data_IF_949790998483
#
_entry.id   IF_949790998483
#
_cell.length_a   1.000
_cell.length_b   1.000
_cell.length_c   1.000
_cell.angle_alpha   90.00
_cell.angle_beta   90.00
_cell.angle_gamma   90.00
#
_symmetry.space_group_name_H-M   'P 1'
#
loop_
_entity.id
_entity.type
_entity.pdbx_description
1 polymer ?
#
# COMPACT_ATOMS: atom_id res chain seq x y z
N UNK A 1 -28.19 12.38 -6.96
CA UNK A 1 -28.33 10.81 -5.86
C UNK A 1 -27.97 10.23 -6.85
N UNK A 2 -26.65 8.95 -6.26
CA UNK A 2 -26.03 8.06 -7.03
C UNK A 2 -27.29 6.90 -6.77
N UNK A 3 -27.26 6.31 -7.77
CA UNK A 3 -28.24 5.02 -8.01
C UNK A 3 -28.09 4.02 -7.29
N UNK A 4 -26.70 3.32 -7.83
CA UNK A 4 -26.84 2.02 -7.38
C UNK A 4 -26.17 1.56 -5.70
N UNK A 5 -26.43 1.73 -4.98
CA UNK A 5 -25.91 1.55 -3.35
C UNK A 5 -25.89 0.17 -2.85
N UNK A 6 -26.78 -0.73 -4.02
CA UNK A 6 -26.43 -2.46 -3.43
C UNK A 6 -24.94 -2.74 -2.96
N UNK A 7 -24.50 -2.53 -3.79
CA UNK A 7 -22.82 -3.67 -3.66
C UNK A 7 -22.10 -2.60 -2.47
N UNK A 8 -22.34 -1.43 -2.61
CA UNK A 8 -21.60 -0.74 -1.25
C UNK A 8 -22.07 -0.82 -0.11
N UNK A 9 -23.26 -1.18 0.27
CA UNK A 9 -24.26 -1.46 1.30
C UNK A 9 -23.66 -3.07 1.90
N UNK A 10 -23.61 -3.65 1.01
CA UNK A 10 -23.17 -5.54 1.01
C UNK A 10 -21.62 -5.68 0.90
N UNK A 11 -20.81 -3.98 0.66
CA UNK A 11 -19.20 -4.48 1.39
C UNK A 11 -19.50 -3.53 3.05
N UNK A 12 -20.04 -2.44 3.21
CA UNK A 12 -20.12 -2.33 4.41
C UNK A 12 -20.68 -3.11 5.67
N UNK A 13 -21.69 -3.82 5.00
CA UNK A 13 -22.00 -5.15 6.45
C UNK A 13 -21.11 -6.44 6.42
N UNK A 14 -20.00 -6.32 4.88
CA UNK A 14 -18.95 -7.73 5.19
C UNK A 14 -17.76 -6.49 6.12
N UNK A 15 -17.77 -5.25 5.64
CA UNK A 15 -16.86 -4.98 6.57
C UNK A 15 -16.95 -4.99 8.52
N UNK A 16 -18.59 -4.65 8.62
CA UNK A 16 -19.11 -4.28 9.86
C UNK A 16 -18.91 -5.60 10.73
N UNK A 17 -19.01 -6.86 10.15
CA UNK A 17 -19.09 -8.13 10.30
C UNK A 17 -17.32 -8.64 10.52
N UNK A 18 -16.31 -8.16 9.82
CA UNK A 18 -15.15 -8.27 10.30
C UNK A 18 -14.47 -7.88 11.05
N UNK A 19 -15.05 -6.81 11.30
CA UNK A 19 -14.51 -5.60 12.62
C UNK A 19 -15.13 -6.67 13.87
N UNK A 20 -16.58 -7.15 14.04
CA UNK A 20 -16.61 -7.77 15.38
C UNK A 20 -15.54 -9.05 15.19
N UNK A 21 -15.57 -9.36 14.14
CA UNK A 21 -14.83 -11.03 14.14
C UNK A 21 -13.68 -10.91 14.77
N UNK A 22 -12.89 -9.71 14.57
CA UNK A 22 -11.50 -9.28 14.89
C UNK A 22 -11.45 -8.79 16.31
N UNK A 23 -12.85 -8.22 16.46
CA UNK A 23 -12.85 -7.67 18.22
C UNK A 23 -13.07 -9.10 18.98
N UNK A 24 -13.75 -10.20 18.54
CA UNK A 24 -13.78 -11.44 19.25
C UNK A 24 -12.97 -12.04 19.52
N UNK A 25 -11.73 -12.08 19.06
CA UNK A 25 -10.29 -12.43 19.16
C UNK A 25 -9.24 -11.92 19.82
N UNK A 26 -9.44 -10.61 20.26
CA UNK A 26 -8.54 -10.27 20.80
C UNK A 26 -7.50 -9.22 19.57
N UNK A 27 -7.89 -9.20 18.17
CA UNK A 27 -7.31 -8.49 17.48
C UNK A 27 -7.56 -7.16 17.45
N UNK A 28 -7.15 -5.97 18.14
CA UNK A 28 -7.83 -4.66 17.99
C UNK A 28 -7.27 -3.93 17.24
N UNK A 29 -6.06 -4.32 16.99
CA UNK A 29 -5.64 -3.16 15.70
C UNK A 29 -6.01 -3.39 14.51
N UNK A 30 -6.44 -4.72 13.76
CA UNK A 30 -7.17 -4.94 12.83
C UNK A 30 -8.69 -4.18 12.97
N UNK A 31 -9.44 -4.57 13.87
CA UNK A 31 -10.91 -4.36 14.41
C UNK A 31 -10.40 -2.37 14.29
N UNK A 32 -9.85 -1.99 14.39
CA UNK A 32 -9.64 -0.32 14.69
C UNK A 32 -9.33 -0.08 13.14
N UNK A 33 -8.72 -0.83 12.07
CA UNK A 33 -8.23 -0.46 11.05
C UNK A 33 -9.36 -0.45 10.15
N UNK A 34 -9.65 -1.81 9.80
CA UNK A 34 -11.17 -2.09 9.17
C UNK A 34 -12.26 -1.11 9.81
N UNK A 35 -12.16 -0.92 11.22
CA UNK A 35 -13.57 0.29 11.05
C UNK A 35 -13.28 1.79 10.50
N UNK A 36 -11.93 2.31 10.46
CA UNK A 36 -11.42 3.47 9.83
C UNK A 36 -12.15 3.21 8.80
N UNK A 37 -11.72 2.13 7.52
CA UNK A 37 -11.71 1.90 6.49
C UNK A 37 -13.58 2.12 6.08
N UNK A 38 -14.56 1.25 7.05
CA UNK A 38 -15.80 1.42 7.44
C UNK A 38 -16.39 2.66 7.31
N UNK A 39 -16.02 3.44 8.29
CA UNK A 39 -16.29 5.00 8.72
C UNK A 39 -15.93 5.68 7.11
N UNK A 40 -14.85 5.70 6.72
CA UNK A 40 -14.65 6.42 5.38
C UNK A 40 -15.60 6.60 4.42
N UNK A 41 -15.84 4.67 4.04
CA UNK A 41 -16.71 4.16 3.12
C UNK A 41 -18.15 4.46 3.36
N UNK A 42 -18.87 4.68 4.67
CA UNK A 42 -19.99 5.27 5.23
C UNK A 42 -20.32 6.59 4.90
N UNK A 43 -19.43 7.34 5.14
CA UNK A 43 -19.44 8.90 4.89
C UNK A 43 -19.42 8.98 3.51
N UNK A 44 -18.93 8.55 2.60
CA UNK A 44 -19.09 8.65 1.52
C UNK A 44 -19.85 7.96 1.11
N UNK A 45 -20.50 7.02 0.61
CA UNK A 45 -21.94 6.45 0.49
C UNK A 45 -23.16 7.01 1.02
N UNK A 46 -23.27 7.78 2.14
CA UNK A 46 -24.53 8.55 2.44
C UNK A 46 -24.38 10.19 1.93
N UNK A 47 -23.21 10.13 1.69
CA UNK A 47 -22.93 11.37 0.89
C UNK A 47 -22.78 12.31 2.09
N UNK A 48 -22.24 12.32 3.47
CA UNK A 48 -21.94 13.12 4.57
C UNK A 48 -21.24 13.64 4.76
N UNK A 49 -19.74 13.73 3.81
CA UNK A 49 -18.99 13.79 3.68
C UNK A 49 -18.38 14.61 2.05
N UNK A 50 -18.00 15.21 1.36
CA UNK A 50 -16.74 15.49 -0.14
C UNK A 50 -15.85 14.48 0.07
N UNK A 51 -15.09 14.17 -0.65
CA UNK A 51 -13.85 13.44 -0.67
C UNK A 51 -13.34 13.80 -1.97
N UNK A 52 -11.76 13.61 -1.53
CA UNK A 52 -11.02 13.71 -2.58
C UNK A 52 -9.87 13.01 -3.09
N UNK A 53 -10.07 12.58 -3.99
CA UNK A 53 -9.23 11.02 -4.46
C UNK A 53 -8.04 11.55 -4.19
N UNK A 54 -6.88 10.65 -3.46
CA UNK A 54 -5.32 10.90 -3.81
C UNK A 54 -4.63 9.52 -4.48
N UNK A 55 -3.49 9.54 -5.16
CA UNK A 55 -2.51 8.63 -5.45
C UNK A 55 -1.77 7.74 -4.27
N UNK A 56 -1.34 6.78 -4.27
CA UNK A 56 -0.88 6.61 -2.76
C UNK A 56 0.17 6.98 -2.05
N UNK A 57 1.12 7.90 -2.91
CA UNK A 57 2.21 8.09 -2.28
C UNK A 57 1.87 9.81 -1.95
N UNK A 58 0.79 11.12 -2.01
CA UNK A 58 0.26 11.75 -1.53
C UNK A 58 0.52 12.01 -0.50
N UNK A 59 1.13 12.79 0.68
CA UNK A 59 1.61 12.78 1.79
C UNK A 59 0.30 12.85 2.45
N UNK A 60 -0.25 11.66 3.15
CA UNK A 60 -1.62 11.43 4.37
C UNK A 60 -1.28 13.00 5.21
N UNK A 61 -0.18 13.27 5.64
CA UNK A 61 -0.16 14.60 6.52
C UNK A 61 -0.73 15.60 6.30
N UNK A 62 -0.31 15.97 4.81
CA UNK A 62 -0.55 17.59 4.31
C UNK A 62 -2.18 17.36 3.73
N UNK A 63 -2.75 15.85 3.42
CA UNK A 63 -4.09 15.96 3.21
C UNK A 63 -5.06 16.09 4.95
N UNK A 64 -4.47 15.63 5.41
CA UNK A 64 -5.14 15.44 7.07
C UNK A 64 -5.42 16.56 7.95
N UNK A 65 -4.78 18.01 7.42
CA UNK A 65 -4.71 19.32 7.75
C UNK A 65 -6.29 19.60 7.66
N UNK A 66 -7.04 19.25 6.32
CA UNK A 66 -8.20 20.33 5.77
C UNK A 66 -9.49 19.28 6.25
N UNK A 67 -10.36 19.39 6.35
CA UNK A 67 -12.08 18.72 6.49
C UNK A 67 -12.49 18.46 4.95
N UNK A 68 -11.61 17.57 4.76
CA UNK A 68 -11.83 16.68 3.70
C UNK A 68 -11.65 15.25 3.75
N UNK A 69 -12.55 14.53 3.18
CA UNK A 69 -12.41 12.94 3.13
C UNK A 69 -11.18 12.54 2.03
N UNK A 70 -10.21 12.03 2.52
CA UNK A 70 -9.23 11.39 1.76
C UNK A 70 -9.19 10.18 0.99
N UNK A 71 -9.61 9.45 0.31
CA UNK A 71 -9.71 8.42 -0.55
C UNK A 71 -8.87 8.21 -1.57
N UNK A 72 -7.39 7.22 -0.68
CA UNK A 72 -6.71 6.66 -1.65
C UNK A 72 -6.94 5.78 -2.81
N UNK A 73 -7.12 6.13 -3.91
CA UNK A 73 -7.78 5.18 -4.97
C UNK A 73 -6.95 3.53 -5.09
N UNK A 74 -5.83 3.36 -4.47
CA UNK A 74 -5.41 1.57 -4.97
C UNK A 74 -5.58 1.34 -3.45
N UNK A 75 -5.67 2.07 -2.35
CA UNK A 75 -5.98 1.61 -1.31
C UNK A 75 -7.94 1.16 -1.39
N UNK A 76 -8.21 1.89 -1.64
CA UNK A 76 -10.05 1.64 -1.69
C UNK A 76 -10.50 0.61 -3.12
N UNK A 77 -9.59 0.38 -4.46
CA UNK A 77 -9.56 -0.10 -5.31
C UNK A 77 -8.94 -2.04 -4.78
N UNK A 78 -7.61 -1.46 -3.98
CA UNK A 78 -7.58 -2.92 -3.51
C UNK A 78 -8.78 -3.88 -2.51
N UNK A 79 -9.02 -2.79 -1.39
CA UNK A 79 -10.34 -3.29 -0.85
C UNK A 79 -11.55 -3.93 -1.48
N UNK A 80 -12.01 -3.32 -2.54
CA UNK A 80 -12.66 -3.54 -3.50
C UNK A 80 -12.55 -5.04 -4.09
N UNK A 81 -11.05 -5.46 -4.21
CA UNK A 81 -10.96 -6.18 -5.01
C UNK A 81 -10.76 -7.55 -3.64
N UNK A 82 -9.95 -7.54 -2.86
CA UNK A 82 -10.37 -8.30 -1.75
C UNK A 82 -11.79 -8.57 -1.27
N UNK A 83 -12.71 -8.13 -1.22
CA UNK A 83 -14.34 -8.42 -0.88
C UNK A 83 -14.68 -8.83 -2.57
N UNK A 84 -14.31 -8.76 -3.43
CA UNK A 84 -14.68 -9.07 -4.95
C UNK A 84 -16.08 -8.58 -5.37
N UNK A 85 -16.00 -7.26 -5.31
CA UNK A 85 -16.95 -6.28 -5.94
C UNK A 85 -17.52 -6.56 -7.31
N UNK A 86 -16.47 -6.40 -7.98
CA UNK A 86 -16.55 -7.45 -9.77
C UNK A 86 -15.96 -8.47 -10.06
N UNK A 87 -16.76 -8.93 -10.70
CA UNK A 87 -15.85 -10.60 -11.08
C UNK A 87 -14.85 -10.49 -12.02
N UNK A 88 -14.79 -9.50 -13.11
CA UNK A 88 -14.29 -9.08 -14.20
C UNK A 88 -13.34 -7.53 -13.98
N UNK A 89 -12.54 -6.79 -12.97
CA UNK A 89 -12.83 -5.45 -13.06
C UNK A 89 -12.01 -4.55 -14.28
N UNK A 90 -11.12 -5.45 -15.03
CA UNK A 90 -10.60 -4.48 -16.05
C UNK A 90 -11.70 -4.53 -17.26
N UNK A 91 -12.17 -6.14 -17.66
CA UNK A 91 -13.09 -5.88 -18.70
C UNK A 91 -14.22 -5.06 -18.77
N UNK A 92 -15.00 -4.69 -17.04
CA UNK A 92 -16.03 -3.62 -16.91
C UNK A 92 -15.57 -2.69 -17.13
N UNK A 93 -14.03 -1.98 -16.98
CA UNK A 93 -13.70 -0.52 -16.79
C UNK A 93 -13.61 -0.65 -18.71
N UNK A 94 -12.78 -1.72 -19.01
CA UNK A 94 -12.43 -1.35 -21.38
C UNK A 94 -13.85 -1.04 -21.47
N UNK A 95 -15.22 -1.34 -21.07
CA UNK A 95 -16.45 -1.89 -21.46
C UNK A 95 -17.07 -0.04 -20.87
N UNK A 96 -16.42 0.66 -19.93
CA UNK A 96 -16.87 1.80 -19.51
C UNK A 96 -16.17 3.25 -20.08
N UNK A 97 -15.63 2.50 -21.26
CA UNK A 97 -13.79 3.46 -22.26
C UNK A 97 -13.10 3.67 -21.29
N UNK A 98 -12.67 2.90 -20.47
CA UNK A 98 -11.26 2.99 -19.95
C UNK A 98 -10.22 2.05 -20.52
N UNK A 99 -9.08 2.39 -20.91
CA UNK A 99 -8.19 2.29 -22.07
C UNK A 99 -7.58 1.18 -21.54
N UNK A 100 -7.60 -0.48 -22.60
CA UNK A 100 -7.08 -1.40 -21.97
C UNK A 100 -5.42 -1.48 -22.18
N UNK A 101 -4.76 -2.11 -21.41
CA UNK A 101 -3.72 -2.57 -21.15
C UNK A 101 -3.10 -1.08 -20.05
N UNK A 102 -4.05 -0.75 -19.01
CA UNK A 102 -3.76 -0.05 -18.05
C UNK A 102 -3.84 -0.67 -16.84
N UNK A 103 -3.15 -0.25 -15.78
CA UNK A 103 -3.10 -1.15 -14.46
C UNK A 103 -4.82 -1.61 -13.84
N UNK A 104 -4.93 -2.33 -13.16
CA UNK A 104 -6.07 -3.06 -13.16
C UNK A 104 -6.88 -2.08 -11.98
N UNK A 105 -6.02 -1.27 -10.53
CA UNK A 105 -6.22 -1.18 -9.49
C UNK A 105 -6.97 0.68 -10.12
N UNK A 106 -6.42 1.26 -11.21
CA UNK A 106 -7.34 2.09 -11.82
C UNK A 106 -8.14 1.69 -12.53
N UNK A 107 -8.25 0.93 -13.33
CA UNK A 107 -9.39 0.39 -13.96
C UNK A 107 -10.68 -0.22 -13.18
N UNK A 108 -10.20 -0.88 -11.62
CA UNK A 108 -11.39 -0.89 -10.81
C UNK A 108 -11.95 0.30 -10.20
N UNK A 109 -11.16 1.26 -9.97
CA UNK A 109 -11.19 2.26 -8.81
C UNK A 109 -12.13 3.03 -10.13
N UNK A 110 -12.02 3.37 -11.42
CA UNK A 110 -12.77 3.44 -12.45
C UNK A 110 -14.02 3.06 -12.43
N UNK A 111 -14.30 1.81 -12.81
CA UNK A 111 -15.49 0.99 -12.73
C UNK A 111 -16.49 1.39 -11.35
N UNK A 112 -15.65 1.42 -10.53
CA UNK A 112 -16.71 2.18 -9.29
C UNK A 112 -17.39 3.30 -9.16
N UNK A 113 -16.83 4.36 -9.66
CA UNK A 113 -17.30 5.73 -10.11
C UNK A 113 -18.36 5.81 -11.23
N UNK A 114 -17.78 5.00 -12.54
CA UNK A 114 -18.52 4.87 -13.26
C UNK A 114 -20.32 3.77 -13.41
N UNK A 115 -19.94 3.17 -12.48
CA UNK A 115 -20.90 2.04 -12.16
C UNK A 115 -21.70 2.82 -10.68
N UNK A 116 -21.51 4.62 -10.55
CA UNK A 116 -22.18 4.99 -9.53
C UNK A 116 -22.76 4.28 -7.88
N UNK A 117 -21.35 3.09 -8.05
CA UNK A 117 -21.05 2.23 -6.77
C UNK A 117 -20.60 3.57 -5.56
N UNK A 118 -19.89 4.63 -5.96
CA UNK A 118 -19.11 5.44 -5.22
C UNK A 118 -19.74 6.97 -5.61
N UNK A 119 -20.16 7.92 -5.21
CA UNK A 119 -20.27 9.25 -5.76
C UNK A 119 -19.20 9.71 -6.68
N UNK A 120 -19.21 10.58 -7.32
CA UNK A 120 -17.94 11.80 -7.68
C UNK A 120 -17.35 12.26 -6.99
N UNK A 121 -15.92 12.30 -7.19
CA UNK A 121 -15.35 13.29 -5.81
C UNK A 121 -15.26 14.67 -6.21
N UNK A 122 -14.84 15.41 -5.03
CA UNK A 122 -14.66 16.64 -5.38
C UNK A 122 -13.40 17.18 -6.47
N UNK A 123 -12.82 16.83 -6.71
CA UNK A 123 -10.71 16.53 -6.82
C UNK A 123 -10.33 15.35 -7.02
N UNK A 124 -8.76 15.48 -7.38
CA UNK A 124 -7.92 14.70 -7.26
C UNK A 124 -6.40 15.13 -7.01
N UNK A 125 -5.60 14.46 -6.62
CA UNK A 125 -4.38 14.63 -5.87
C UNK A 125 -3.78 13.91 -6.60
N UNK A 126 -2.67 14.07 -7.07
CA UNK A 126 -1.63 13.12 -7.11
C UNK A 126 0.13 13.79 -7.48
N UNK A 127 1.40 13.29 -7.08
CA UNK A 127 2.04 13.35 -8.01
C UNK A 127 3.01 12.39 -9.04
N UNK A 128 3.91 12.97 -9.28
CA UNK A 128 4.60 12.10 -10.40
C UNK A 128 6.02 11.43 -10.03
N UNK A 129 5.75 11.02 -8.62
CA UNK A 129 6.22 9.96 -8.33
C UNK A 129 6.10 8.52 -8.15
N UNK A 130 6.31 7.35 -8.56
CA UNK A 130 6.29 5.86 -8.62
C UNK A 130 5.22 5.39 -9.55
N UNK A 131 4.43 5.49 -9.56
CA UNK A 131 3.31 5.13 -10.71
C UNK A 131 2.78 6.00 -11.59
N UNK A 132 3.06 6.04 -12.44
CA UNK A 132 2.71 6.87 -13.56
C UNK A 132 1.65 6.82 -13.98
N UNK A 133 0.33 5.54 -13.91
CA UNK A 133 -0.29 5.17 -14.17
C UNK A 133 -1.86 5.76 -13.49
N UNK A 134 -1.00 5.51 -11.62
CA UNK A 134 -2.26 6.93 -10.96
C UNK A 134 -2.03 8.34 -11.03
N UNK A 135 -1.01 9.10 -11.46
CA UNK A 135 -1.22 10.21 -11.15
C UNK A 135 -1.88 10.38 -12.98
N UNK A 136 -1.84 9.93 -13.93
CA UNK A 136 -2.22 9.77 -15.62
C UNK A 136 -3.63 9.90 -15.09
N UNK A 137 -4.36 8.57 -14.27
CA UNK A 137 -5.32 8.53 -14.52
C UNK A 137 -5.93 9.35 -13.92
N UNK A 138 -5.58 10.01 -12.38
CA UNK A 138 -6.30 11.33 -11.35
C UNK A 138 -6.30 13.07 -12.69
N UNK A 139 -5.25 12.67 -13.65
CA UNK A 139 -5.58 13.84 -14.15
C UNK A 139 -6.60 13.60 -15.40
N UNK A 140 -6.70 12.08 -16.46
CA UNK A 140 -7.88 12.05 -17.32
C UNK A 140 -8.93 12.15 -16.54
N UNK A 141 -8.90 11.57 -15.29
CA UNK A 141 -10.45 12.00 -14.61
C UNK A 141 -11.20 12.46 -14.58
N UNK A 142 -9.67 13.78 -13.32
CA UNK A 142 -10.34 14.90 -13.48
C UNK A 142 -10.51 15.93 -14.41
N UNK A 143 -10.17 15.98 -15.84
CA UNK A 143 -10.50 16.31 -17.15
C UNK A 143 -12.01 16.00 -17.33
N UNK A 144 -12.08 14.57 -17.86
CA UNK A 144 -13.56 13.93 -17.55
C UNK A 144 -14.62 14.50 -16.75
N UNK A 145 -14.29 14.62 -15.58
CA UNK A 145 -15.54 15.10 -14.86
C UNK A 145 -15.45 16.83 -14.51
N UNK A 146 -14.60 17.40 -15.08
CA UNK A 146 -14.39 19.00 -15.19
C UNK A 146 -14.12 19.12 -13.59
N UNK A 147 -13.33 18.66 -12.78
CA UNK A 147 -12.63 18.73 -11.43
C UNK A 147 -11.75 19.22 -11.13
N UNK A 148 -11.14 20.06 -10.42
CA UNK A 148 -9.74 20.06 -9.92
C UNK A 148 -8.60 19.51 -9.91
N UNK A 149 -7.53 19.22 -10.75
CA UNK A 149 -6.42 18.66 -10.05
C UNK A 149 -5.01 18.87 -9.91
N UNK A 150 -5.16 18.54 -8.85
CA UNK A 150 -4.15 19.30 -7.55
C UNK A 150 -2.56 17.99 -7.94
N UNK A 151 -1.37 18.56 -8.97
CA UNK A 151 -0.45 17.50 -9.46
C UNK A 151 0.62 18.32 -8.40
N UNK A 152 1.64 17.35 -7.91
CA UNK A 152 2.60 17.15 -7.65
C UNK A 152 4.04 17.07 -8.37
N UNK A 153 4.91 17.91 -9.03
CA UNK A 153 6.16 17.35 -10.17
C UNK A 153 7.10 17.07 -9.19
N UNK A 154 7.82 15.89 -9.39
CA UNK A 154 8.89 15.74 -8.93
C UNK A 154 9.80 15.10 -9.87
N UNK A 155 11.40 16.62 -9.54
CA UNK A 155 12.06 16.85 -11.19
C UNK A 155 12.98 15.82 -11.05
N UNK A 156 13.76 14.62 -11.61
CA UNK A 156 14.91 14.08 -11.59
C UNK A 156 15.77 15.05 -12.08
N UNK A 157 16.56 15.60 -10.76
CA UNK A 157 17.89 16.55 -10.90
C UNK A 157 18.63 16.60 -10.14
N UNK A 158 18.89 17.11 -9.79
CA UNK A 158 20.47 17.12 -8.16
C UNK A 158 19.82 17.16 -7.39
N UNK A 159 19.66 16.49 -5.96
CA UNK A 159 19.39 16.40 -4.59
C UNK A 159 18.93 18.15 -4.03
N UNK A 160 19.80 18.80 -4.26
CA UNK A 160 19.55 20.44 -3.59
C UNK A 160 18.81 20.67 -3.95
N UNK A 161 18.17 20.99 -5.47
CA UNK A 161 17.17 21.92 -6.09
C UNK A 161 16.08 20.95 -5.96
N UNK A 162 15.87 19.85 -6.35
CA UNK A 162 14.82 18.87 -6.22
C UNK A 162 14.11 18.85 -4.72
N UNK A 163 14.78 19.12 -4.10
CA UNK A 163 14.30 19.63 -1.93
C UNK A 163 13.82 20.29 -2.04
N UNK A 164 14.31 21.64 -2.46
CA UNK A 164 13.78 22.95 -2.80
C UNK A 164 12.66 23.13 -3.24
N UNK A 165 12.44 22.15 -4.83
CA UNK A 165 11.35 22.45 -5.55
C UNK A 165 9.97 21.91 -5.09
N UNK A 166 10.48 20.62 -4.95
CA UNK A 166 9.05 19.34 -3.70
C UNK A 166 8.46 19.86 -2.82
N UNK A 167 9.47 20.66 -1.72
CA UNK A 167 9.07 21.31 -0.54
C UNK A 167 8.09 22.89 -1.34
N UNK A 168 8.25 22.97 -2.05
CA UNK A 168 7.38 24.53 -2.81
C UNK A 168 5.96 23.94 -3.57
N UNK A 169 6.27 22.29 -4.09
CA UNK A 169 4.96 21.76 -4.64
C UNK A 169 4.03 21.60 -3.38
N UNK A 170 4.62 20.95 -2.28
CA UNK A 170 3.95 20.95 -0.95
C UNK A 170 2.69 22.08 -0.42
N UNK A 171 4.30 23.27 -0.24
CA UNK A 171 3.54 24.36 0.03
C UNK A 171 2.35 24.77 -0.44
N UNK A 172 2.55 24.80 -1.93
CA UNK A 172 1.60 25.42 -3.25
C UNK A 172 0.35 24.22 -3.21
N UNK A 173 0.37 23.39 -3.02
CA UNK A 173 -0.77 22.35 -2.54
C UNK A 173 -1.73 22.83 -1.34
N UNK A 174 -0.97 23.12 -0.22
CA UNK A 174 -1.27 23.87 1.26
C UNK A 174 -2.26 24.61 0.58
N UNK A 175 -1.85 25.72 0.21
CA UNK A 175 -2.57 27.14 0.26
C UNK A 175 -3.56 26.69 -0.91
N UNK A 176 -3.06 25.74 -2.15
CA UNK A 176 -4.38 26.14 -3.03
C UNK A 176 -6.11 24.82 -2.25
N UNK A 177 -4.88 23.99 -1.61
CA UNK A 177 -6.26 23.37 -0.42
C UNK A 177 -6.98 24.30 0.61
N UNK A 178 -6.06 25.14 1.15
CA UNK A 178 -6.90 25.90 2.03
C UNK A 178 -7.97 26.82 1.78
N UNK A 179 -7.57 27.08 0.08
CA UNK A 179 -8.74 28.09 -0.90
C UNK A 179 -10.45 27.12 -0.64
N UNK A 180 -10.06 25.72 -0.94
CA UNK A 180 -11.22 24.72 -0.86
C UNK A 180 -11.72 24.34 0.18
N UNK A 181 -10.90 23.78 0.95
CA UNK A 181 -11.30 23.40 2.61
C UNK A 181 -11.07 24.03 3.49
N UNK A 182 -11.76 23.99 4.87
CA UNK A 182 -11.79 24.60 5.56
C UNK A 182 -10.54 23.43 6.61
N UNK A 183 -9.76 24.28 7.43
CA UNK A 183 -8.64 23.04 7.96
C UNK A 183 -9.36 22.80 9.45
N UNK A 184 -9.04 21.32 9.77
CA UNK A 184 -9.62 20.20 11.00
C UNK A 184 -8.79 20.10 12.06
N UNK A 185 -7.72 20.18 11.64
CA UNK A 185 -5.97 20.18 12.90
C UNK A 185 -5.00 21.48 12.27
N UNK A 186 -4.26 21.02 13.09
CA UNK A 186 -2.71 22.03 12.52
C UNK A 186 -1.71 21.33 12.56
N UNK A 187 -0.17 21.85 11.77
CA UNK A 187 0.63 20.64 11.47
C UNK A 187 1.24 20.61 13.08
N UNK A 188 1.19 20.51 13.86
CA UNK A 188 1.86 20.78 15.00
C UNK A 188 1.14 19.16 15.59
N UNK A 189 -0.32 18.91 15.35
CA UNK A 189 -0.87 17.35 15.86
C UNK A 189 -0.29 16.98 15.07
N UNK A 190 -0.27 16.85 13.81
CA UNK A 190 -0.19 16.38 12.82
C UNK A 190 1.12 15.41 12.52
N UNK A 191 2.39 16.66 13.16
CA UNK A 191 3.58 16.34 13.16
C UNK A 191 3.85 15.00 14.05
N UNK A 192 3.05 15.70 15.19
CA UNK A 192 3.07 14.50 16.53
C UNK A 192 2.81 13.14 16.12
N UNK A 193 1.70 12.98 15.74
CA UNK A 193 1.18 12.22 15.22
C UNK A 193 1.69 11.11 14.41
N UNK A 194 2.47 11.89 13.29
CA UNK A 194 3.02 11.16 11.94
C UNK A 194 4.21 10.25 12.58
N UNK A 195 5.21 11.41 13.66
CA UNK A 195 6.60 10.94 14.40
C UNK A 195 6.10 9.75 15.16
N UNK A 196 5.09 10.08 16.03
CA UNK A 196 4.86 8.72 16.66
C UNK A 196 4.27 7.57 16.11
N UNK A 197 3.82 7.49 14.88
CA UNK A 197 3.88 6.18 14.38
C UNK A 197 4.65 5.96 13.34
N UNK A 198 5.89 6.62 12.80
CA UNK A 198 6.81 6.07 12.13
C UNK A 198 7.82 5.35 13.51
N UNK A 199 8.23 5.99 14.77
CA UNK A 199 8.69 5.54 15.71
C UNK A 199 8.11 4.05 16.35
N UNK A 200 6.78 3.82 16.21
CA UNK A 200 6.46 2.56 16.97
C UNK A 200 6.84 1.63 15.43
N UNK A 201 6.53 1.91 14.17
CA UNK A 201 7.27 1.07 13.33
C UNK A 201 8.36 0.73 13.45
N UNK A 202 9.52 2.01 13.47
CA UNK A 202 10.73 1.11 13.50
C UNK A 202 11.04 -0.04 14.72
N UNK A 203 10.18 0.08 15.98
CA UNK A 203 10.31 -1.06 16.97
C UNK A 203 9.46 -1.89 16.45
N UNK A 204 8.31 -2.04 15.67
CA UNK A 204 7.67 -2.87 14.85
C UNK A 204 9.01 -4.02 14.07
N UNK A 205 9.81 -3.06 13.27
CA UNK A 205 10.74 -3.80 12.68
C UNK A 205 11.91 -4.54 12.79
N UNK A 206 12.09 -3.87 14.23
CA UNK A 206 13.23 -3.80 14.91
C UNK A 206 13.09 -5.43 16.05
N UNK A 207 11.59 -5.52 15.87
CA UNK A 207 11.32 -6.96 16.65
C UNK A 207 11.18 -7.91 15.62
N UNK A 208 10.51 -7.66 14.97
CA UNK A 208 10.47 -8.70 12.90
C UNK A 208 12.08 -9.01 13.24
N UNK A 209 13.09 -8.46 12.96
CA UNK A 209 14.15 -8.62 12.78
C UNK A 209 14.60 -9.77 13.43
N UNK A 210 14.88 -9.74 15.01
CA UNK A 210 15.35 -10.23 15.83
C UNK A 210 13.91 -11.78 16.33
N UNK A 211 12.90 -11.66 15.55
CA UNK A 211 11.83 -12.45 15.97
C UNK A 211 10.88 -12.63 14.38
N UNK A 212 11.87 -13.06 13.27
CA UNK A 212 11.67 -13.35 12.20
C UNK A 212 9.67 -14.35 11.78
N UNK A 213 10.36 -15.46 12.49
CA UNK A 213 9.43 -16.52 12.42
C UNK A 213 7.84 -16.07 13.15
N UNK A 214 7.75 -15.24 14.31
CA UNK A 214 6.75 -14.98 15.48
C UNK A 214 5.47 -14.21 14.09
N UNK A 215 6.05 -13.40 13.57
CA UNK A 215 5.01 -12.07 12.77
C UNK A 215 4.42 -12.64 12.01
N UNK A 216 3.28 -12.59 11.88
CA UNK A 216 2.35 -13.09 10.33
C UNK A 216 2.21 -11.91 9.59
N UNK A 217 3.11 -12.19 8.46
CA UNK A 217 3.15 -11.68 6.99
C UNK A 217 2.20 -10.84 6.71
N UNK A 218 0.78 -11.68 6.62
CA UNK A 218 -0.11 -11.07 5.75
C UNK A 218 -0.71 -9.85 6.70
N UNK A 219 -0.18 -9.78 7.78
CA UNK A 219 -0.87 -8.32 8.55
C UNK A 219 0.43 -7.22 8.39
N UNK A 220 1.23 -7.45 7.64
CA UNK A 220 2.19 -6.41 7.20
C UNK A 220 1.23 -6.01 5.61
N UNK A 221 0.96 -7.01 5.09
CA UNK A 221 -0.12 -6.57 3.67
C UNK A 221 -0.92 -5.90 4.42
N UNK A 222 -1.67 -6.20 5.28
CA UNK A 222 -3.13 -5.64 5.53
C UNK A 222 -2.68 -4.30 5.97
N UNK A 223 -2.00 -4.02 6.83
CA UNK A 223 -1.00 -2.54 7.27
C UNK A 223 -0.59 -1.66 6.84
N UNK A 224 0.08 -1.95 5.30
CA UNK A 224 1.50 -1.38 4.47
C UNK A 224 0.01 -0.14 4.38
N UNK A 225 -1.23 0.36 3.84
CA UNK A 225 -1.80 1.36 3.41
C UNK A 225 -1.85 2.20 4.53
N UNK A 226 -1.42 1.68 6.07
CA UNK A 226 -1.29 3.51 7.21
C UNK A 226 -0.11 4.19 6.59
N UNK A 227 0.83 4.04 5.86
CA UNK A 227 1.28 5.28 5.06
C UNK A 227 0.54 6.65 4.28
N UNK A 228 -0.84 6.10 4.47
CA UNK A 228 -1.48 7.36 3.86
C UNK A 228 -2.05 7.61 4.89
N UNK A 229 -2.32 7.54 6.47
CA UNK A 229 -2.79 7.78 7.05
C UNK A 229 -2.14 8.13 8.23
N UNK A 230 -0.50 8.32 7.81
CA UNK A 230 0.31 9.24 8.57
C UNK A 230 -0.08 10.69 9.11
N UNK A 231 0.02 11.01 10.36
CA UNK A 231 -0.47 12.34 10.93
C UNK A 231 -2.20 11.64 11.39
N UNK A 232 -2.24 10.67 11.43
CA UNK A 232 -3.43 10.55 12.32
C UNK A 232 -3.54 9.55 13.77
N UNK A 233 -4.02 10.26 14.51
CA UNK A 233 -3.78 9.75 16.31
C UNK A 233 -4.12 7.98 16.14
N UNK A 234 -5.43 7.85 15.01
CA UNK A 234 -5.85 6.08 14.82
C UNK A 234 -4.79 5.35 14.46
N UNK A 235 -3.99 6.08 13.72
CA UNK A 235 -2.65 5.32 13.15
C UNK A 235 -1.80 4.81 14.20
N UNK A 236 -1.59 6.07 15.45
CA UNK A 236 -0.89 5.89 16.81
C UNK A 236 -1.24 4.74 16.90
N UNK A 237 -2.35 4.23 17.33
CA UNK A 237 -3.62 3.26 18.02
C UNK A 237 -3.40 2.13 17.33
N UNK A 238 -3.32 2.11 15.90
CA UNK A 238 -3.59 0.46 15.45
C UNK A 238 -2.21 0.05 15.53
N UNK A 239 -0.98 1.01 15.24
CA UNK A 239 0.43 0.48 15.22
C UNK A 239 0.67 0.11 16.90
N UNK A 240 0.13 0.64 17.71
CA UNK A 240 0.84 0.28 18.76
C UNK A 240 -0.23 -1.26 20.01
N UNK A 241 -1.77 -1.22 19.23
CA UNK A 241 -2.29 -2.54 19.19
C UNK A 241 -1.48 -3.88 18.64
N UNK A 242 -1.41 -3.03 17.22
CA UNK A 242 -0.76 -3.84 16.51
C UNK A 242 0.84 -4.69 17.27
N UNK A 243 1.87 -3.76 17.79
CA UNK A 243 3.07 -4.17 18.43
C UNK A 243 2.66 -5.20 19.60
N UNK A 244 1.93 -4.51 20.36
CA UNK A 244 1.33 -5.48 21.62
C UNK A 244 0.82 -6.83 21.32
N UNK A 245 0.50 -6.73 20.09
CA UNK A 245 -0.04 -8.19 19.62
C UNK A 245 1.36 -9.42 19.37
N UNK A 246 2.28 -8.79 18.39
CA UNK A 246 2.76 -9.07 17.91
C UNK A 246 3.82 -9.51 19.23
N UNK A 247 4.28 -9.04 20.39
CA UNK A 247 5.03 -8.90 21.41
C UNK A 247 4.48 -9.87 22.39
N UNK A 248 3.30 -10.59 22.67
CA UNK A 248 2.37 -11.02 23.07
C UNK A 248 2.25 -12.48 22.37
N UNK A 249 2.28 -12.48 21.27
CA UNK A 249 2.56 -13.72 20.37
C UNK A 249 3.50 -14.57 19.85
N UNK A 250 4.73 -13.84 20.75
CA UNK A 250 5.96 -14.14 20.71
C UNK A 250 6.39 -15.49 21.65
N UNK A 251 5.83 -16.98 20.63
CA UNK A 251 5.84 -17.73 21.97
C UNK A 251 7.42 -18.46 21.47
N UNK A 252 8.59 -18.88 21.84
CA UNK A 252 9.84 -19.12 21.06
C UNK A 252 9.03 -20.33 20.17
N UNK A 253 8.92 -20.48 19.14
CA UNK A 253 8.63 -21.45 17.81
C UNK A 253 10.54 -22.06 17.62
N UNK A 254 10.71 -23.08 18.24
CA UNK A 254 11.79 -23.88 17.75
C UNK A 254 11.55 -24.25 16.21
N UNK A 255 11.98 -23.52 15.13
CA UNK A 255 12.12 -23.45 14.25
C UNK A 255 13.58 -23.17 12.96
N UNK A 256 15.02 -23.91 13.89
CA UNK A 256 16.13 -23.63 13.74
C UNK A 256 15.99 -23.91 12.20
N UNK A 257 15.20 -24.85 11.17
CA UNK A 257 15.46 -25.27 9.78
C UNK A 257 14.57 -24.85 8.86
N UNK A 258 13.36 -23.77 9.17
CA UNK A 258 13.07 -23.99 8.04
C UNK A 258 13.23 -22.23 7.25
N UNK A 259 13.04 -22.47 5.92
CA UNK A 259 13.85 -21.90 4.29
C UNK A 259 12.99 -19.92 4.87
N UNK A 260 13.80 -19.12 4.85
CA UNK A 260 13.23 -17.48 5.33
C UNK A 260 12.87 -17.31 4.17
N UNK A 261 12.16 -16.24 3.57
CA UNK A 261 11.51 -15.82 1.71
C UNK A 261 11.27 -14.51 2.37
N UNK A 262 11.73 -13.73 1.18
CA UNK A 262 11.33 -12.17 1.13
C UNK A 262 10.51 -12.19 0.23
N UNK A 263 9.42 -11.90 -0.05
CA UNK A 263 8.42 -11.05 -0.97
C UNK A 263 8.66 -10.00 -1.50
N UNK A 264 8.21 -9.72 -2.79
CA UNK A 264 8.97 -8.59 -2.93
C UNK A 264 6.91 -8.21 -4.45
N UNK A 265 6.94 -7.08 -4.37
CA UNK A 265 5.84 -6.48 -5.04
C UNK A 265 4.65 -6.88 -3.82
N UNK A 266 3.28 -6.35 -4.38
CA UNK A 266 1.79 -6.82 -3.87
C UNK A 266 1.32 -8.27 -3.58
N UNK A 267 0.56 -9.04 -2.70
CA UNK A 267 0.09 -9.62 -2.83
C UNK A 267 -1.37 -9.69 -3.93
N UNK A 268 -1.87 -10.74 -4.56
CA UNK A 268 -3.03 -10.96 -4.83
C UNK A 268 -4.20 -10.75 -4.13
N UNK A 269 -4.89 -9.67 -3.66
CA UNK A 269 -5.91 -9.18 -2.77
C UNK A 269 -7.24 -10.14 -2.84
N UNK A 270 -7.33 -10.44 -3.77
CA UNK A 270 -8.60 -11.23 -3.80
C UNK A 270 -8.76 -13.12 -3.36
N UNK A 271 -6.82 -12.94 -3.08
CA UNK A 271 -7.13 -14.54 -2.58
C UNK A 271 -6.14 -14.68 -1.45
N UNK A 272 -6.42 -14.69 -0.21
CA UNK A 272 -6.21 -14.13 1.15
C UNK A 272 -5.23 -14.97 1.80
N UNK A 273 -5.68 -16.44 1.62
CA UNK A 273 -4.81 -17.76 1.69
C UNK A 273 -3.48 -18.01 1.49
N UNK A 274 -3.23 -17.11 0.04
CA UNK A 274 -1.75 -17.57 -0.89
C UNK A 274 -0.53 -17.63 -0.21
N UNK A 275 -0.21 -16.75 0.77
CA UNK A 275 0.88 -16.47 1.13
C UNK A 275 1.16 -17.86 2.18
N UNK A 276 0.25 -18.25 2.95
CA UNK A 276 -0.25 -19.25 4.09
C UNK A 276 -0.24 -20.84 3.00
N UNK A 277 -0.73 -20.51 1.65
CA UNK A 277 -0.76 -21.98 1.06
C UNK A 277 0.84 -22.35 0.47
N UNK A 278 1.78 -21.09 0.16
CA UNK A 278 3.07 -20.94 -0.33
C UNK A 278 3.85 -21.89 1.06
N UNK A 279 3.63 -20.91 2.38
CA UNK A 279 4.50 -21.74 2.97
C UNK A 279 4.31 -22.63 3.39
N UNK A 280 2.42 -23.20 3.52
CA UNK A 280 2.95 -24.40 3.71
C UNK A 280 3.34 -26.35 2.75
N UNK A 281 3.15 -25.14 1.34
CA UNK A 281 3.72 -26.08 0.47
C UNK A 281 5.55 -26.19 0.41
N UNK A 282 5.71 -25.09 0.34
CA UNK A 282 7.28 -24.62 0.72
C UNK A 282 8.13 -25.57 1.31
N UNK A 283 7.42 -25.71 2.72
CA UNK A 283 7.74 -26.00 4.22
C UNK A 283 8.87 -24.49 4.44
N UNK A 284 8.60 -23.73 4.29
CA UNK A 284 9.12 -22.01 4.22
C UNK A 284 8.65 -21.32 5.45
N UNK A 285 9.27 -20.20 5.46
CA UNK A 285 8.61 -18.80 6.24
C UNK A 285 8.82 -17.56 5.55
N UNK A 286 7.76 -16.82 5.34
CA UNK A 286 7.84 -15.83 4.72
C UNK A 286 7.62 -14.65 5.51
N UNK A 287 9.25 -13.60 5.66
CA UNK A 287 9.39 -12.95 7.18
C UNK A 287 9.39 -11.45 6.77
N UNK A 288 9.89 -11.32 5.29
CA UNK A 288 10.06 -9.87 5.53
C UNK A 288 9.24 -9.82 3.68
N UNK A 289 8.66 -8.44 3.96
CA UNK A 289 8.64 -7.90 2.83
C UNK A 289 8.52 -6.28 2.25
N UNK A 290 8.38 -5.46 1.29
CA UNK A 290 9.04 -4.38 0.71
C UNK A 290 8.20 -2.99 0.77
N UNK A 291 6.88 -3.84 1.20
CA UNK A 291 5.18 -2.26 1.06
C UNK A 291 5.23 -1.74 2.31
N UNK A 292 5.39 -2.15 3.00
CA UNK A 292 4.72 -1.58 4.91
C UNK A 292 6.35 -0.68 5.32
N UNK A 293 6.83 -0.18 4.36
CA UNK A 293 7.70 1.23 5.14
C UNK A 293 7.07 2.68 5.43
N UNK A 294 7.04 3.13 6.37
CA UNK A 294 6.97 4.38 6.61
C UNK A 294 8.19 5.67 6.29
N UNK A 295 9.60 5.20 6.23
CA UNK A 295 10.34 5.86 5.85
C UNK A 295 11.51 6.21 7.41
N UNK A 296 12.36 6.79 6.98
CA UNK A 296 13.10 7.12 8.33
C UNK A 296 13.47 8.86 8.65
N UNK A 297 12.48 9.71 7.88
CA UNK A 297 12.60 10.77 8.17
C UNK A 297 11.32 11.59 8.94
N UNK A 298 11.93 12.18 10.89
CA UNK A 298 10.78 13.00 11.40
C UNK A 298 10.75 14.25 10.60
N UNK A 299 9.59 14.62 11.16
CA UNK A 299 8.52 16.08 10.93
C UNK A 299 8.87 17.09 11.73
N UNK A 300 9.10 17.51 11.83
CA UNK A 300 9.43 19.29 12.36
C UNK A 300 8.56 20.26 11.80
N UNK A 301 7.97 21.41 12.86
CA UNK A 301 6.60 21.80 12.45
C UNK A 301 7.35 23.26 11.73
N UNK A 302 8.25 23.54 12.04
CA UNK A 302 8.91 25.14 11.16
C UNK A 302 9.51 24.45 9.81
N UNK A 303 9.75 22.94 9.62
CA UNK A 303 9.97 22.52 8.06
C UNK A 303 9.24 21.33 7.77
N UNK A 304 7.97 21.65 7.67
CA UNK A 304 6.84 20.64 7.65
C UNK A 304 6.79 20.27 6.03
N UNK A 305 6.90 21.17 5.17
CA UNK A 305 6.84 20.60 3.55
C UNK A 305 8.28 20.52 2.97
N UNK A 306 9.18 20.77 3.62
CA UNK A 306 10.77 20.54 3.29
C UNK A 306 10.85 19.13 3.96
N UNK A 307 10.38 18.74 5.28
CA UNK A 307 9.95 17.41 6.10
C UNK A 307 10.01 16.44 4.89
N UNK A 308 8.96 16.77 4.47
CA UNK A 308 7.92 16.14 3.66
C UNK A 308 8.39 15.14 2.31
N UNK A 309 9.08 16.45 1.83
CA UNK A 309 9.94 16.40 0.40
C UNK A 309 11.13 15.45 1.05
N UNK A 310 11.77 15.74 1.68
CA UNK A 310 12.90 14.71 2.12
C UNK A 310 12.37 13.44 2.18
N UNK A 311 11.14 13.37 3.02
CA UNK A 311 10.52 11.67 3.50
C UNK A 311 10.59 11.08 2.02
N UNK A 312 9.83 11.88 0.75
CA UNK A 312 10.06 11.08 -0.53
C UNK A 312 11.19 10.72 -1.34
N UNK A 313 12.14 11.51 -1.25
CA UNK A 313 13.67 11.37 -1.82
C UNK A 313 14.24 10.53 -1.39
N UNK A 314 14.06 10.46 0.43
CA UNK A 314 15.03 9.28 0.54
C UNK A 314 13.85 7.66 0.96
N UNK A 315 12.94 8.05 0.08
CA UNK A 315 11.97 6.79 0.22
C UNK A 315 12.92 5.35 -0.31
N UNK A 316 13.10 4.25 -0.13
CA UNK A 316 13.36 3.05 -0.81
C UNK A 316 13.07 3.19 -2.39
N UNK A 317 11.73 3.68 -2.82
CA UNK A 317 11.09 3.78 -3.97
C UNK A 317 11.72 4.93 -4.76
N UNK A 318 12.32 5.87 -4.34
CA UNK A 318 12.71 6.71 -5.38
C UNK A 318 13.77 6.71 -6.45
N UNK A 319 14.69 5.85 -6.24
CA UNK A 319 15.69 5.70 -7.26
C UNK A 319 15.26 4.02 -7.45
N UNK A 320 15.80 2.95 -8.28
CA UNK A 320 16.16 1.76 -8.81
C UNK A 320 17.22 1.59 -7.82
N UNK A 321 18.27 2.14 -7.49
CA UNK A 321 19.46 2.04 -6.65
C UNK A 321 19.12 1.56 -5.46
N UNK A 322 18.03 2.90 -4.61
CA UNK A 322 17.68 2.62 -3.09
C UNK A 322 16.77 1.50 -2.98
N UNK A 323 15.95 1.00 -4.04
CA UNK A 323 15.03 0.11 -3.62
C UNK A 323 15.93 -1.21 -4.00
N UNK A 324 17.00 -1.52 -4.37
CA UNK A 324 18.40 -2.60 -4.80
C UNK A 324 18.54 -2.02 -3.04
N UNK A 325 18.90 -1.40 -2.43
CA UNK A 325 19.61 -1.32 -1.58
C UNK A 325 19.02 -2.16 -0.48
N UNK A 326 17.53 -1.56 -0.55
CA UNK A 326 17.03 -2.02 0.75
C UNK A 326 16.58 -3.22 1.02
N UNK A 327 16.16 -3.70 -0.39
CA UNK A 327 15.87 -5.38 -1.07
C UNK A 327 16.85 -6.18 -0.45
N UNK A 328 18.41 -6.63 -0.43
CA UNK A 328 19.45 -7.10 -0.59
C UNK A 328 20.12 -6.37 1.19
N UNK A 329 19.73 -5.35 1.61
CA UNK A 329 19.41 -4.96 3.28
C UNK A 329 18.65 -5.80 3.65
N UNK A 330 17.80 -5.86 3.73
CA UNK A 330 16.30 -6.74 4.22
C UNK A 330 16.66 -7.98 3.97
N UNK A 331 17.19 -8.84 2.62
CA UNK A 331 17.65 -10.03 2.45
C UNK A 331 18.71 -10.62 3.80
N UNK A 332 19.55 -9.61 4.04
CA UNK A 332 20.74 -9.73 5.03
C UNK A 332 20.17 -9.75 6.41
N UNK A 333 19.44 -8.38 6.70
CA UNK A 333 18.67 -8.44 8.21
C UNK A 333 17.93 -9.97 8.35
N UNK A 334 17.45 -10.50 7.47
CA UNK A 334 16.23 -11.39 7.64
C UNK A 334 17.02 -12.82 7.68
N UNK A 335 17.94 -12.68 7.32
CA UNK A 335 19.11 -14.21 6.92
C UNK A 335 17.91 -14.64 6.02
N UNK A 336 17.81 -14.17 4.79
CA UNK A 336 16.98 -14.88 3.64
C UNK A 336 17.33 -16.19 2.57
N UNK A 337 17.02 -17.18 2.62
CA UNK A 337 17.04 -17.98 2.24
C UNK A 337 16.10 -17.81 0.43
N UNK A 338 15.80 -17.30 0.09
CA UNK A 338 15.25 -16.98 -1.17
C UNK A 338 14.00 -15.92 -1.57
N UNK A 339 13.98 -15.23 -2.94
CA UNK A 339 13.05 -14.29 -3.05
C UNK A 339 11.97 -14.24 -3.92
N UNK A 340 10.86 -14.49 -3.36
CA UNK A 340 9.58 -14.33 -4.54
C UNK A 340 9.21 -13.02 -4.49
N UNK A 341 9.22 -12.67 -6.10
CA UNK A 341 8.65 -11.45 -6.54
C UNK A 341 7.79 -11.52 -7.39
N UNK A 342 6.36 -10.69 -7.07
CA UNK A 342 4.89 -10.67 -7.56
C UNK A 342 4.83 -9.63 -8.41
N UNK A 343 5.14 -10.32 -9.96
CA UNK A 343 5.18 -8.85 -11.18
C UNK A 343 3.63 -8.99 -11.27
N UNK A 344 2.89 -7.61 -10.73
CA UNK A 344 1.59 -7.09 -11.30
C UNK A 344 1.49 -6.99 -12.71
N UNK A 345 0.55 -7.47 -13.70
CA UNK A 345 0.68 -7.09 -14.93
C UNK A 345 0.19 -5.76 -15.04
N UNK A 346 0.99 -5.33 -16.22
CA UNK A 346 0.89 -3.44 -16.55
C UNK A 346 1.63 -2.56 -15.78
N UNK A 347 2.12 -3.42 -15.00
CA UNK A 347 2.37 -2.23 -13.54
C UNK A 347 3.69 -2.02 -13.98
N UNK A 348 4.07 -0.86 -14.72
CA UNK A 348 5.56 0.04 -14.87
C UNK A 348 6.62 0.29 -14.17
N UNK A 349 5.95 0.02 -12.72
CA UNK A 349 6.72 0.42 -11.42
C UNK A 349 7.69 -0.53 -11.06
N UNK A 350 7.23 -1.27 -10.35
CA UNK A 350 7.46 -2.47 -9.71
C UNK A 350 8.90 -3.54 -10.63
N UNK A 351 7.62 -4.26 -11.64
CA UNK A 351 8.35 -5.63 -12.51
C UNK A 351 9.43 -5.16 -13.27
N UNK A 352 9.84 -3.94 -13.85
CA UNK A 352 11.13 -3.37 -14.57
C UNK A 352 12.21 -4.05 -13.94
N UNK A 353 12.60 -3.65 -12.66
CA UNK A 353 13.56 -3.79 -12.17
C UNK A 353 14.08 -5.47 -11.81
N UNK A 354 13.16 -6.35 -12.02
CA UNK A 354 13.30 -7.78 -11.95
C UNK A 354 14.64 -8.28 -12.52
N UNK A 355 14.93 -7.78 -13.62
CA UNK A 355 16.58 -8.17 -14.29
C UNK A 355 17.53 -7.85 -13.51
N UNK A 356 17.56 -6.62 -12.47
CA UNK A 356 18.58 -6.20 -12.41
C UNK A 356 18.29 -6.92 -10.62
N UNK A 357 17.32 -6.84 -10.10
CA UNK A 357 16.94 -7.80 -9.28
C UNK A 357 17.81 -9.51 -9.01
N UNK A 358 17.57 -9.83 -9.97
CA UNK A 358 17.51 -11.30 -10.31
C UNK A 358 19.16 -11.04 -10.44
N UNK A 359 19.95 -10.69 -11.21
CA UNK A 359 20.81 -10.98 -11.12
C UNK A 359 22.32 -10.97 -10.12
N UNK A 360 21.73 -9.79 -9.33
CA UNK A 360 22.15 -9.11 -7.88
C UNK A 360 21.66 -10.48 -6.66
N UNK A 361 20.93 -10.93 -6.87
CA UNK A 361 20.39 -12.30 -6.15
C UNK A 361 21.40 -13.61 -6.95
N UNK A 362 21.46 -13.69 -7.95
CA UNK A 362 22.55 -14.58 -8.52
C UNK A 362 24.08 -14.46 -7.85
N UNK A 363 24.62 -13.11 -8.20
CA UNK A 363 26.01 -12.86 -7.40
C UNK A 363 25.67 -13.43 -5.91
N UNK A 364 24.80 -13.10 -4.77
CA UNK A 364 24.69 -13.17 -3.87
C UNK A 364 24.28 -15.15 -3.09
N UNK A 365 24.43 -15.41 -4.91
CA UNK A 365 23.93 -16.82 -4.91
C UNK A 365 22.09 -16.81 -4.04
N UNK A 366 20.86 -16.49 -4.12
CA UNK A 366 20.17 -16.45 -3.35
C UNK A 366 19.20 -16.71 -4.02
N UNK A 367 18.17 -17.75 -4.72
CA UNK A 367 17.22 -18.01 -5.32
C UNK A 367 16.26 -17.14 -5.32
N UNK A 368 16.07 -16.88 -6.55
CA UNK A 368 14.86 -15.88 -6.96
C UNK A 368 13.96 -16.58 -7.83
N UNK A 369 12.36 -16.52 -7.36
CA UNK A 369 11.72 -17.07 -8.12
C UNK A 369 10.33 -15.45 -8.90
N UNK A 370 10.26 -15.11 -10.14
CA UNK A 370 9.23 -14.38 -10.34
C UNK A 370 7.84 -15.13 -10.33
N UNK A 371 6.82 -14.39 -9.78
CA UNK A 371 5.16 -15.22 -9.89
C UNK A 371 4.65 -14.09 -10.78
N UNK A 372 3.92 -13.85 -12.02
CA UNK A 372 3.36 -13.24 -13.02
C UNK A 372 1.69 -13.32 -12.93
N UNK A 373 1.12 -12.26 -12.58
CA UNK A 373 -0.52 -12.24 -12.16
C UNK A 373 -0.88 -10.51 -12.19
N UNK A 374 -2.01 -10.54 -11.76
CA UNK A 374 -3.03 -9.54 -11.51
C UNK A 374 -3.11 -9.46 -10.53
N UNK A 375 -3.26 -8.11 -9.27
CA UNK A 375 -3.56 -8.27 -7.80
C UNK A 375 -4.86 -7.99 -7.24
N UNK A 376 -5.52 -7.39 -8.12
CA UNK A 376 -6.86 -6.80 -8.30
C UNK A 376 -8.01 -7.58 -8.97
N UNK A 377 -7.67 -8.48 -10.16
CA UNK A 377 -8.34 -9.29 -11.03
C UNK A 377 -8.16 -10.56 -11.50
N UNK A 378 -8.67 -11.46 -10.91
CA UNK A 378 -8.53 -12.97 -10.56
C UNK A 378 -8.57 -13.37 -12.13
N UNK A 379 -9.32 -12.86 -13.10
CA UNK A 379 -8.55 -12.85 -15.00
C UNK A 379 -7.63 -13.37 -14.95
N UNK A 380 -6.71 -12.74 -14.72
CA UNK A 380 -5.25 -12.79 -14.95
C UNK A 380 -4.37 -13.58 -14.15
N UNK A 381 -4.66 -14.34 -13.76
CA UNK A 381 -3.53 -15.01 -12.33
C UNK A 381 -4.27 -16.53 -12.60
N UNK A 382 -3.08 -16.92 -13.42
CA UNK A 382 -2.75 -18.82 -13.66
C UNK A 382 -1.95 -19.37 -12.45
N UNK A 383 -3.23 -20.01 -11.47
CA UNK A 383 -2.58 -20.47 -10.27
C UNK A 383 -1.75 -22.05 -10.68
N UNK A 384 -2.06 -22.91 -11.58
CA UNK A 384 -1.32 -23.85 -11.90
C UNK A 384 0.44 -23.14 -12.32
N UNK A 385 0.53 -22.52 -13.03
CA UNK A 385 1.40 -21.84 -13.63
C UNK A 385 2.66 -21.54 -12.51
N UNK A 386 1.92 -20.76 -11.72
CA UNK A 386 2.33 -20.07 -10.01
C UNK A 386 2.61 -21.58 -9.46
N UNK A 387 2.09 -22.47 -9.33
CA UNK A 387 2.78 -23.72 -8.73
C UNK A 387 3.72 -24.50 -9.15
N UNK A 388 3.88 -24.82 -10.78
CA UNK A 388 4.83 -25.01 -11.36
C UNK A 388 6.36 -24.60 -10.81
N UNK A 389 5.99 -23.33 -10.84
CA UNK A 389 7.37 -22.15 -10.65
C UNK A 389 7.48 -22.12 -9.31
N UNK A 390 6.41 -22.45 -8.59
CA UNK A 390 7.04 -22.66 -7.19
C UNK A 390 7.78 -23.84 -6.32
N UNK A 391 7.06 -24.89 -6.99
CA UNK A 391 8.20 -26.01 -6.78
C UNK A 391 9.36 -26.61 -7.75
N UNK A 392 9.74 -25.84 -8.50
CA UNK A 392 11.43 -25.41 -8.92
C UNK A 392 11.63 -25.07 -8.01
N UNK A 393 11.36 -23.70 -7.24
CA UNK A 393 11.94 -22.76 -6.57
C UNK A 393 11.95 -23.78 -5.27
N UNK A 394 11.61 -24.84 -4.57
CA UNK A 394 11.70 -25.22 -3.45
C UNK A 394 12.64 -26.47 -3.70
N UNK A 395 12.35 -26.97 -5.00
CA UNK A 395 13.95 -27.66 -5.15
C UNK A 395 15.44 -26.84 -5.06
N UNK A 396 15.76 -25.39 -5.62
CA UNK A 396 16.26 -24.16 -5.15
C UNK A 396 16.40 -24.22 -3.70
N UNK A 397 15.70 -23.90 -3.31
CA UNK A 397 16.20 -23.47 -1.86
C UNK A 397 16.41 -24.74 -1.17
N UNK A 398 15.97 -25.95 -1.46
CA UNK A 398 16.50 -27.28 -0.64
C UNK A 398 17.87 -28.64 -1.25
N UNK A 399 18.27 -27.68 -2.21
CA UNK A 399 19.54 -28.28 -3.10
C UNK A 399 20.85 -27.48 -1.99
N UNK A 400 20.67 -26.80 -1.25
CA UNK A 400 21.80 -25.33 -0.72
C UNK A 400 21.86 -25.79 0.77
N UNK A 401 20.90 -26.13 1.28
CA UNK A 401 21.50 -27.04 2.77
C UNK A 401 21.71 -28.20 3.11
#
# INVERSE_FOLDING_TARGET
MFQNKKPMNGLLSKLDLAVRFHESRDEHYMAHYLRNQYDVLKNITECKKEYLVASYYVPGELLELFDVQTVYMERFAGLAAAWRLFENPAEKAEAQGFPSGRCSYQALFHSLIESEIIPKPVGFAALSFACKDAWTYCRDAAEQYKLPFYYIDIPKTNEKDQLTYLARQFEKLYEQLKTTFPLKTNIEKVVTASNEAQEIKHEIDAFKIKNPESVNIIDSFKLFPLYNDLGKESTVQILKDYKDKIEETNVAVDRHNIARILWLGIVPLYKNSLLKDIENKLDCRIVGEEMFDFGTVKLSNNRFFEDLARRIISSRFFTWESRMEAIFKSARDFDIKGIVHFSHRNCGFLPPLVPQIRKKAEEEKTPLIEIQGDVVDPAYFDEQQMWERLDLFHEQLHRRT
#
